data_IF_187501623174
#
_entry.id   IF_187501623174
#
_cell.length_a   1.000
_cell.length_b   1.000
_cell.length_c   1.000
_cell.angle_alpha   90.00
_cell.angle_beta   90.00
_cell.angle_gamma   90.00
#
_symmetry.space_group_name_H-M   'P 1'
#
loop_
_entity.id
_entity.type
_entity.pdbx_description
1 polymer ?
#
# COMPACT_ATOMS: atom_id res chain seq x y z
N UNK A 1 19.15 11.20 8.79
CA UNK A 1 19.05 10.22 7.34
C UNK A 1 18.83 11.54 6.68
N UNK A 2 18.81 11.66 5.46
CA UNK A 2 18.47 12.78 4.35
C UNK A 2 17.31 13.32 4.42
N UNK A 3 16.31 12.20 4.03
CA UNK A 3 14.75 12.41 4.42
C UNK A 3 13.77 12.63 5.98
N UNK A 4 15.08 11.93 6.57
CA UNK A 4 13.68 12.44 8.24
C UNK A 4 12.65 12.09 8.53
N UNK A 5 11.96 13.09 8.66
CA UNK A 5 10.48 12.75 8.69
C UNK A 5 9.26 12.21 7.42
N UNK A 6 9.88 13.14 6.38
CA UNK A 6 9.44 13.25 4.91
C UNK A 6 9.94 11.35 4.32
N UNK A 7 10.23 10.53 5.17
CA UNK A 7 10.16 9.37 4.60
C UNK A 7 9.07 8.29 5.49
N UNK A 8 8.09 8.45 4.42
CA UNK A 8 6.75 7.18 4.46
C UNK A 8 7.86 5.74 4.34
N UNK A 9 7.22 4.77 4.78
CA UNK A 9 7.11 3.29 4.52
C UNK A 9 8.01 2.72 3.16
N UNK A 10 9.12 2.34 3.70
CA UNK A 10 9.72 1.50 2.55
C UNK A 10 8.94 0.50 1.54
N UNK A 11 8.66 0.85 0.19
CA UNK A 11 8.38 -0.38 -0.99
C UNK A 11 8.91 -1.41 -0.93
N UNK A 12 8.54 -2.48 -0.50
CA UNK A 12 9.19 -4.09 -0.97
C UNK A 12 8.35 -4.20 -1.57
N UNK A 13 9.06 -4.49 -3.20
CA UNK A 13 8.31 -5.34 -4.16
C UNK A 13 8.34 -6.49 -4.96
N UNK A 14 7.90 -7.52 -4.13
CA UNK A 14 8.47 -8.67 -4.25
C UNK A 14 7.86 -9.11 -6.24
N UNK A 15 8.55 -10.21 -6.99
CA UNK A 15 8.22 -10.45 -8.28
C UNK A 15 7.44 -11.82 -8.25
N UNK A 16 6.48 -12.11 -9.21
CA UNK A 16 5.66 -12.85 -9.00
C UNK A 16 5.96 -14.10 -9.16
N UNK A 17 7.50 -14.68 -9.14
CA UNK A 17 8.36 -15.95 -9.20
C UNK A 17 8.65 -15.65 -7.99
N UNK A 18 8.69 -15.05 -7.22
CA UNK A 18 9.01 -15.37 -5.66
C UNK A 18 7.49 -15.20 -4.70
N UNK A 19 7.53 -17.00 -4.63
CA UNK A 19 6.48 -17.58 -3.37
C UNK A 19 6.83 -17.40 -2.07
N UNK A 20 5.93 -17.32 -1.10
CA UNK A 20 6.10 -17.17 0.23
C UNK A 20 7.36 -17.97 0.85
N UNK A 21 8.28 -16.70 1.50
CA UNK A 21 9.00 -17.31 2.15
C UNK A 21 9.28 -16.07 3.39
N UNK A 22 8.88 -16.31 4.99
CA UNK A 22 8.59 -16.08 5.89
C UNK A 22 10.17 -15.49 6.62
N UNK A 23 11.17 -16.56 6.50
CA UNK A 23 12.43 -16.19 6.56
C UNK A 23 13.60 -15.17 5.92
N UNK A 24 13.48 -15.15 4.45
CA UNK A 24 13.86 -14.07 4.06
C UNK A 24 12.67 -12.56 4.05
N UNK A 25 11.28 -13.10 4.28
CA UNK A 25 10.66 -11.25 4.51
C UNK A 25 10.92 -11.03 5.56
N UNK A 26 11.11 -11.75 6.82
CA UNK A 26 11.53 -11.41 8.35
C UNK A 26 13.16 -10.90 7.97
N UNK A 27 14.19 -11.19 7.65
CA UNK A 27 15.67 -10.78 7.03
C UNK A 27 15.03 -9.07 6.17
N UNK A 28 14.91 -8.98 5.59
CA UNK A 28 14.27 -7.85 4.58
C UNK A 28 13.60 -7.02 5.60
N UNK A 29 12.79 -6.95 6.31
CA UNK A 29 12.39 -5.94 7.28
C UNK A 29 13.05 -5.93 7.91
N UNK A 30 13.79 -6.74 9.19
CA UNK A 30 14.91 -6.65 10.06
C UNK A 30 15.98 -5.81 9.21
N UNK A 31 16.57 -5.98 8.56
CA UNK A 31 17.54 -5.13 7.76
C UNK A 31 17.24 -3.63 7.22
N UNK A 32 16.00 -3.90 6.94
CA UNK A 32 15.49 -2.01 7.38
C UNK A 32 15.53 -1.32 8.02
N UNK A 33 15.47 -1.69 8.88
CA UNK A 33 15.31 -1.42 10.70
C UNK A 33 14.11 -0.30 10.89
N UNK A 34 13.09 -0.18 9.47
CA UNK A 34 11.54 0.59 9.69
C UNK A 34 10.55 -0.25 9.08
N UNK A 35 9.84 0.43 8.99
CA UNK A 35 8.57 0.22 8.53
C UNK A 35 8.36 -0.23 7.05
N UNK A 36 8.19 -1.23 6.72
CA UNK A 36 7.75 -1.63 5.08
C UNK A 36 6.40 -1.58 4.43
N UNK A 37 6.32 -1.18 3.11
CA UNK A 37 4.71 -1.49 2.30
C UNK A 37 5.15 -2.59 1.66
N UNK A 38 5.12 -3.90 1.80
CA UNK A 38 4.78 -5.56 1.32
C UNK A 38 4.07 -5.24 -0.18
N UNK A 39 4.80 -5.51 -1.02
CA UNK A 39 3.83 -5.72 -2.28
C UNK A 39 4.17 -7.06 -3.11
N UNK A 40 3.40 -8.13 -2.97
CA UNK A 40 3.33 -9.22 -2.99
C UNK A 40 2.82 -9.82 -4.77
N UNK A 41 3.03 -10.48 -5.18
CA UNK A 41 2.41 -10.82 -6.94
C UNK A 41 2.18 -12.41 -6.92
N UNK A 42 2.49 -12.83 -5.67
CA UNK A 42 2.33 -14.56 -5.70
C UNK A 42 1.29 -14.72 -5.09
N UNK A 43 0.05 -15.54 -5.01
CA UNK A 43 -0.80 -15.77 -3.91
C UNK A 43 -0.48 -16.46 -2.46
N UNK A 44 0.54 -17.39 -2.86
CA UNK A 44 0.81 -17.90 -1.35
C UNK A 44 1.13 -16.88 -0.19
N UNK A 45 1.46 -15.85 -0.50
CA UNK A 45 1.64 -14.90 0.55
C UNK A 45 0.30 -14.10 1.21
N UNK A 46 -0.67 -14.13 0.72
CA UNK A 46 -2.18 -14.03 1.16
C UNK A 46 -2.59 -14.71 2.19
N UNK A 47 -1.46 -15.07 3.20
CA UNK A 47 -1.66 -15.78 4.11
C UNK A 47 -1.30 -15.25 5.78
N UNK A 48 -1.82 -15.43 7.06
CA UNK A 48 -1.85 -14.67 8.14
C UNK A 48 -0.99 -14.90 8.79
N UNK A 49 0.14 -15.88 8.01
CA UNK A 49 1.53 -15.76 9.07
C UNK A 49 2.38 -14.63 8.53
N UNK A 50 2.22 -14.48 7.15
CA UNK A 50 2.63 -13.10 6.06
C UNK A 50 2.55 -11.73 6.86
N UNK A 51 1.08 -11.68 7.36
CA UNK A 51 0.36 -10.49 7.65
C UNK A 51 0.83 -10.34 9.01
N UNK A 52 0.68 -11.62 9.88
CA UNK A 52 1.82 -11.05 11.08
C UNK A 52 2.63 -10.69 11.35
N UNK A 53 3.86 -11.03 10.70
CA UNK A 53 5.21 -10.76 10.50
C UNK A 53 5.43 -9.00 10.10
N UNK A 54 4.75 -8.89 8.72
CA UNK A 54 3.85 -7.53 8.24
C UNK A 54 3.98 -6.39 9.69
N UNK A 55 2.97 -6.40 10.35
CA UNK A 55 2.28 -6.34 11.44
C UNK A 55 3.62 -5.70 12.72
N UNK A 56 3.98 -7.25 12.74
CA UNK A 56 5.45 -6.79 13.74
C UNK A 56 6.31 -6.10 13.67
N UNK A 57 6.55 -6.17 12.34
CA UNK A 57 7.42 -4.72 12.14
C UNK A 57 7.12 -3.14 11.86
N UNK A 58 5.14 -3.29 12.03
CA UNK A 58 5.29 -2.10 11.95
C UNK A 58 4.40 -1.64 10.45
N UNK A 59 4.57 -2.37 9.14
CA UNK A 59 4.85 -2.23 8.21
C UNK A 59 3.37 -2.31 7.32
N UNK A 60 2.67 -2.55 6.40
CA UNK A 60 1.64 -2.48 5.78
C UNK A 60 1.43 -3.54 4.16
N UNK A 61 0.65 -4.31 4.22
CA UNK A 61 0.37 -4.76 2.89
C UNK A 61 -0.08 -3.49 1.86
N UNK A 62 0.16 -4.32 1.01
CA UNK A 62 -0.07 -3.17 -0.64
C UNK A 62 -1.05 -3.72 -1.66
N UNK A 63 -2.38 -3.11 -1.41
CA UNK A 63 -3.29 -3.08 -2.19
C UNK A 63 -3.26 -2.75 -3.67
N UNK A 64 -2.83 -3.49 -4.15
CA UNK A 64 -2.77 -2.95 -5.98
C UNK A 64 -3.62 -3.20 -6.91
N UNK A 65 -3.89 -2.09 -7.53
CA UNK A 65 -4.98 -2.37 -8.66
C UNK A 65 -4.43 -2.74 -9.87
N UNK A 66 -4.20 -3.73 -10.03
CA UNK A 66 -3.79 -4.56 -11.34
C UNK A 66 -3.68 -5.93 -11.51
N UNK A 67 -4.35 -6.01 -13.12
CA UNK A 67 -5.11 -7.31 -13.47
C UNK A 67 -4.31 -8.59 -13.78
N UNK A 68 -2.98 -7.96 -13.89
CA UNK A 68 -1.92 -8.94 -13.98
C UNK A 68 -1.62 -9.91 -12.63
N UNK A 69 -1.60 -9.69 -11.80
CA UNK A 69 -1.43 -9.97 -10.29
C UNK A 69 -2.76 -10.03 -9.42
N UNK A 70 -2.43 -11.33 -8.72
CA UNK A 70 -3.49 -11.58 -7.48
C UNK A 70 -3.64 -10.26 -6.53
N UNK A 71 -4.86 -9.62 -6.33
CA UNK A 71 -4.84 -8.56 -5.59
C UNK A 71 -4.84 -8.60 -4.22
N UNK A 72 -3.92 -8.27 -3.38
CA UNK A 72 -4.14 -8.37 -1.66
C UNK A 72 -5.48 -7.94 -1.59
N UNK A 73 -5.84 -8.80 -0.27
CA UNK A 73 -7.19 -8.30 0.66
C UNK A 73 -6.80 -6.92 1.31
N UNK A 74 -7.35 -6.28 1.45
CA UNK A 74 -7.45 -4.64 2.41
C UNK A 74 -8.05 -5.58 4.26
N UNK A 75 -6.35 -5.62 4.90
CA UNK A 75 -6.31 -6.59 5.92
C UNK A 75 -5.54 -4.90 7.09
N UNK A 76 -6.05 -4.90 8.12
CA UNK A 76 -5.75 -3.77 9.12
C UNK A 76 -4.45 -4.46 9.69
N UNK A 77 -3.57 -3.81 9.21
CA UNK A 77 -2.13 -4.08 9.83
C UNK A 77 -1.52 -3.51 10.80
N UNK A 78 -2.07 -1.74 11.67
CA UNK A 78 -1.48 -1.68 12.07
C UNK A 78 -1.73 0.04 11.68
N UNK A 79 -0.96 1.26 12.00
CA UNK A 79 -1.19 2.41 11.68
C UNK A 79 -0.80 2.98 10.11
N UNK A 80 -0.51 1.91 9.22
CA UNK A 80 -0.12 2.44 7.72
C UNK A 80 -1.13 1.44 6.57
N UNK A 81 -1.73 2.14 6.30
CA UNK A 81 -2.26 1.78 4.98
C UNK A 81 -1.19 2.30 3.56
N UNK A 82 -1.68 1.03 2.48
CA UNK A 82 -0.95 1.76 1.51
C UNK A 82 -1.71 0.68 -0.01
N UNK A 83 -1.68 1.88 -0.84
CA UNK A 83 -2.45 1.31 -2.47
C UNK A 83 -1.66 2.03 -3.09
N UNK A 84 -1.99 0.89 -4.28
CA UNK A 84 -1.00 1.36 -5.62
C UNK A 84 -2.28 1.56 -6.72
N UNK A 85 -2.82 2.62 -6.99
CA UNK A 85 -3.88 2.33 -8.17
C UNK A 85 -3.44 2.63 -9.86
N UNK A 86 -3.18 1.07 -10.19
CA UNK A 86 -2.32 1.29 -11.77
C UNK A 86 -3.00 1.43 -13.08
N UNK A 87 -4.07 1.19 -13.03
CA UNK A 87 -5.43 1.14 -14.39
C UNK A 87 -5.66 2.77 -14.36
N UNK A 88 -6.39 3.23 -15.71
CA UNK A 88 -6.78 4.18 -15.91
C UNK A 88 -8.58 4.57 -15.26
N UNK A 89 -8.63 5.35 -14.50
CA UNK A 89 -9.96 5.50 -13.67
C UNK A 89 -10.94 6.24 -14.10
N UNK A 90 -12.04 5.94 -14.24
CA UNK A 90 -13.70 6.82 -14.88
C UNK A 90 -13.84 7.39 -13.48
N UNK A 91 -14.86 8.65 -12.94
CA UNK A 91 -15.40 8.73 -12.31
C UNK A 91 -16.24 7.36 -11.48
N UNK A 92 -16.69 6.31 -12.24
CA UNK A 92 -17.35 5.49 -11.76
C UNK A 92 -16.53 4.38 -10.77
N UNK A 93 -15.59 4.41 -11.62
CA UNK A 93 -14.53 3.11 -11.78
C UNK A 93 -13.57 3.60 -10.38
N UNK A 94 -13.31 4.84 -10.41
CA UNK A 94 -12.91 5.38 -9.08
C UNK A 94 -13.33 5.08 -7.67
N UNK A 95 -14.88 4.91 -7.48
CA UNK A 95 -15.76 5.22 -6.54
C UNK A 95 -15.30 4.06 -5.56
N UNK A 96 -15.43 2.61 -6.00
CA UNK A 96 -15.34 2.15 -4.87
C UNK A 96 -13.66 2.39 -4.19
N UNK A 97 -12.35 2.56 -4.37
CA UNK A 97 -11.32 3.04 -4.50
C UNK A 97 -11.33 3.80 -3.13
N UNK A 98 -12.37 5.04 -3.69
CA UNK A 98 -12.77 5.88 -2.42
C UNK A 98 -13.28 5.76 -1.48
N UNK A 99 -13.89 4.80 -1.36
CA UNK A 99 -14.60 4.13 -0.24
C UNK A 99 -13.62 3.33 0.60
N UNK A 100 -12.34 2.32 0.42
CA UNK A 100 -11.70 1.74 0.74
C UNK A 100 -10.61 2.86 0.85
N UNK A 101 -10.19 3.78 1.01
CA UNK A 101 -9.44 4.76 0.97
C UNK A 101 -10.32 5.38 2.10
N UNK A 102 -11.29 5.71 2.12
CA UNK A 102 -12.04 6.31 3.49
C UNK A 102 -12.00 5.64 4.34
N UNK A 103 -12.67 4.51 4.35
CA UNK A 103 -12.60 3.52 5.57
C UNK A 103 -11.19 3.08 5.97
N UNK A 104 -10.00 2.76 5.15
CA UNK A 104 -8.83 3.43 5.50
C UNK A 104 -8.25 4.28 6.47
N UNK A 105 -8.44 5.47 5.79
CA UNK A 105 -7.87 6.66 6.56
C UNK A 105 -8.82 6.86 8.00
N UNK A 106 -9.81 6.25 8.44
CA UNK A 106 -10.63 6.17 9.47
C UNK A 106 -9.99 5.19 10.67
N UNK A 107 -9.09 4.41 10.06
CA UNK A 107 -8.76 3.03 10.73
C UNK A 107 -7.16 3.09 10.99
N UNK A 108 -6.51 3.78 10.20
CA UNK A 108 -5.31 4.20 10.52
C UNK A 108 -4.64 5.50 10.10
N UNK A 109 -3.63 6.42 11.00
CA UNK A 109 -3.00 6.90 10.69
C UNK A 109 -2.24 7.61 9.94
N UNK A 110 -1.70 6.59 8.85
CA UNK A 110 -1.25 6.97 7.39
C UNK A 110 -2.04 6.33 6.27
N UNK A 111 -2.41 7.08 5.34
CA UNK A 111 -2.79 6.23 4.57
C UNK A 111 -2.12 6.65 3.36
N UNK A 112 -1.21 6.14 2.50
CA UNK A 112 -0.40 5.91 1.45
C UNK A 112 -1.15 5.58 0.10
N UNK A 113 -1.06 6.55 -1.10
CA UNK A 113 -2.16 6.52 -2.35
C UNK A 113 -1.27 6.89 -3.64
N UNK A 114 -0.77 6.18 -4.45
CA UNK A 114 -0.23 6.01 -5.83
C UNK A 114 -0.94 5.66 -6.73
N UNK A 115 -0.77 6.82 -7.69
CA UNK A 115 -1.52 6.41 -8.79
C UNK A 115 -0.08 5.92 -9.77
N UNK A 116 -0.55 5.08 -10.99
CA UNK A 116 0.63 4.71 -11.77
C UNK A 116 1.22 6.15 -12.86
N UNK A 117 2.23 6.31 -13.00
CA UNK A 117 3.07 7.86 -13.32
C UNK A 117 2.44 7.51 -14.88
N UNK A 118 1.32 8.61 -14.75
CA UNK A 118 0.59 9.17 -16.43
C UNK A 118 0.38 10.69 -16.21
N UNK A 119 0.05 10.84 -17.24
CA UNK A 119 -0.14 12.36 -17.67
C UNK A 119 -1.48 12.63 -16.53
N UNK A 120 -2.50 11.97 -16.60
CA UNK A 120 -3.83 12.14 -15.53
C UNK A 120 -3.82 12.00 -14.10
N UNK A 121 -2.61 11.24 -13.50
CA UNK A 121 -2.42 10.74 -11.91
C UNK A 121 -2.71 11.95 -11.84
N UNK A 122 -1.72 13.09 -12.11
CA UNK A 122 -2.05 13.96 -10.51
C UNK A 122 -3.38 14.69 -10.38
N UNK A 123 -4.32 14.68 -11.60
CA UNK A 123 -5.85 14.95 -11.72
C UNK A 123 -6.87 14.37 -10.78
N UNK A 124 -6.00 12.92 -11.01
CA UNK A 124 -7.05 11.58 -10.37
C UNK A 124 -7.10 11.90 -8.65
N UNK A 125 -5.09 11.96 -8.47
CA UNK A 125 -4.97 12.17 -6.51
C UNK A 125 -6.10 13.21 -5.84
N UNK A 126 -5.82 14.70 -7.01
CA UNK A 126 -6.76 15.81 -6.38
C UNK A 126 -7.90 15.29 -6.12
N UNK A 127 -8.54 14.34 -7.27
CA UNK A 127 -9.47 13.95 -7.55
C UNK A 127 -10.14 12.83 -5.89
N UNK A 128 -9.05 11.88 -5.72
CA UNK A 128 -9.08 11.24 -4.71
C UNK A 128 -9.31 11.96 -3.37
N UNK A 129 -8.44 13.19 -3.00
CA UNK A 129 -8.81 13.86 -2.04
C UNK A 129 -9.68 14.30 -1.64
N UNK A 130 -10.40 15.03 -2.67
CA UNK A 130 -11.58 15.75 -2.92
C UNK A 130 -12.95 14.90 -2.05
N UNK A 131 -13.19 13.22 -2.85
CA UNK A 131 -13.88 12.53 -2.64
C UNK A 131 -13.59 11.56 -1.25
N UNK A 132 -12.69 11.65 -0.19
CA UNK A 132 -12.44 11.36 0.45
C UNK A 132 -12.12 12.52 2.01
N UNK A 133 -12.54 13.86 1.86
CA UNK A 133 -12.58 14.92 2.03
C UNK A 133 -11.21 15.19 2.97
N UNK A 134 -10.28 14.76 2.70
CA UNK A 134 -8.76 14.59 3.40
C UNK A 134 -8.18 15.39 2.90
N UNK A 135 -7.12 16.37 3.51
CA UNK A 135 -5.85 17.32 2.83
C UNK A 135 -4.68 15.74 2.01
N UNK A 136 -3.88 16.34 2.10
CA UNK A 136 -2.50 15.68 1.47
C UNK A 136 -1.52 16.05 3.05
N UNK A 137 -0.91 15.40 3.90
CA UNK A 137 -0.20 15.32 4.65
C UNK A 137 1.20 16.16 3.92
N UNK A 138 1.01 17.62 4.50
CA UNK A 138 2.24 18.25 4.25
C UNK A 138 3.80 17.72 5.20
N UNK A 139 4.25 17.02 4.44
CA UNK A 139 5.78 16.44 5.58
C UNK A 139 6.36 17.41 4.80
#
# INVERSE_FOLDING_TARGET
>A
AVLAEHLGPVLLQFPPTRQKNLALLDSLLTALARPAAAEFRHESWFDADAYRLIQEHGGALVVTDEAKWPRAPLVDLGSVAYFRLRRGYTNASLQPWVEDVRSAAAAHDEVHVYFKHDSASPALARRLLRLVAKEPVRR
#
